data_IF_249704227437
#
_entry.id   IF_249704227437
#
_cell.length_a   1.000
_cell.length_b   1.000
_cell.length_c   1.000
_cell.angle_alpha   90.00
_cell.angle_beta   90.00
_cell.angle_gamma   90.00
#
_symmetry.space_group_name_H-M   'P 1'
#
loop_
_entity.id
_entity.type
_entity.pdbx_description
1 polymer ?
#
# COMPACT_ATOMS: atom_id res chain seq x y z
N UNK A 1 -0.86 16.45 60.85
CA UNK A 1 0.56 15.79 60.16
C UNK A 1 0.00 14.61 59.03
N UNK A 2 -0.55 14.98 57.67
CA UNK A 2 -1.00 13.31 56.88
C UNK A 2 -0.25 13.21 56.11
N UNK A 3 0.24 12.35 56.30
CA UNK A 3 0.86 11.19 54.62
C UNK A 3 -0.23 10.67 53.96
N UNK A 4 0.71 11.00 52.96
CA UNK A 4 0.10 11.33 51.17
C UNK A 4 -0.73 9.84 50.46
N UNK A 5 -1.64 10.57 50.26
CA UNK A 5 -1.98 9.68 49.11
C UNK A 5 -1.48 8.64 48.01
N UNK A 6 -1.60 7.65 48.12
CA UNK A 6 -1.02 6.58 46.70
C UNK A 6 -2.63 5.84 46.99
N UNK A 7 -3.53 5.63 46.70
CA UNK A 7 -4.36 4.21 46.01
C UNK A 7 -4.55 4.98 44.61
N UNK A 8 -4.05 4.47 43.87
CA UNK A 8 -4.44 4.37 42.28
C UNK A 8 -4.99 2.51 42.82
N UNK A 9 -6.37 2.35 42.98
CA UNK A 9 -6.79 1.10 43.24
C UNK A 9 -8.10 1.12 42.46
N UNK A 10 -8.86 -0.20 41.52
CA UNK A 10 -9.75 -0.22 41.05
C UNK A 10 -10.64 0.56 39.84
N UNK A 11 -10.03 0.26 38.84
CA UNK A 11 -10.49 0.16 37.26
C UNK A 11 -10.70 -1.56 37.01
N UNK A 12 -10.52 -2.32 38.18
CA UNK A 12 -10.87 -3.77 37.56
C UNK A 12 -12.16 -4.49 38.38
N UNK A 13 -13.02 -3.91 38.98
CA UNK A 13 -14.43 -4.16 39.57
C UNK A 13 -15.91 -4.12 38.84
N UNK A 14 -15.86 -3.86 38.09
CA UNK A 14 -17.56 -3.57 37.15
C UNK A 14 -17.83 -4.32 36.49
N UNK A 15 -17.07 -5.60 35.84
CA UNK A 15 -17.43 -6.48 35.11
C UNK A 15 -18.33 -7.78 35.16
N UNK A 16 -18.84 -7.88 36.62
CA UNK A 16 -19.95 -8.76 37.10
C UNK A 16 -20.38 -8.49 38.53
N UNK A 17 -21.20 -8.13 37.97
CA UNK A 17 -22.71 -8.94 38.31
C UNK A 17 -24.11 -9.31 37.45
N UNK A 18 -23.51 -9.66 36.33
CA UNK A 18 -24.33 -9.97 35.12
C UNK A 18 -23.13 -10.99 34.05
N UNK A 19 -23.24 -12.25 34.46
CA UNK A 19 -22.74 -13.20 33.27
C UNK A 19 -22.20 -12.93 32.05
N UNK A 20 -21.38 -11.35 31.76
CA UNK A 20 -20.87 -11.57 30.73
C UNK A 20 -18.99 -12.15 30.94
N UNK A 21 -19.42 -13.54 30.12
CA UNK A 21 -18.06 -14.08 30.26
C UNK A 21 -17.03 -13.87 29.07
N UNK A 22 -17.65 -13.45 28.08
CA UNK A 22 -17.02 -12.62 27.05
C UNK A 22 -15.34 -12.23 27.48
N UNK A 23 -14.58 -13.06 26.95
CA UNK A 23 -13.77 -12.62 27.30
C UNK A 23 -12.63 -11.78 26.07
N UNK A 24 -13.77 -11.37 25.08
CA UNK A 24 -13.99 -10.70 23.99
C UNK A 24 -13.34 -9.25 23.90
N UNK A 25 -12.22 -8.48 23.67
CA UNK A 25 -12.04 -7.70 23.37
C UNK A 25 -12.86 -6.87 22.16
N UNK A 26 -13.62 -5.73 22.94
CA UNK A 26 -14.66 -5.25 21.38
C UNK A 26 -13.69 -4.51 20.54
N UNK A 27 -14.19 -3.75 19.47
CA UNK A 27 -13.70 -3.50 18.35
C UNK A 27 -12.33 -2.53 18.76
N UNK A 28 -11.31 -2.58 18.98
CA UNK A 28 -10.20 -1.40 18.69
C UNK A 28 -10.14 -1.06 18.03
N UNK A 29 -10.37 0.54 18.43
CA UNK A 29 -9.78 1.67 17.68
C UNK A 29 -8.50 1.22 17.25
N UNK A 30 -8.03 0.47 16.00
CA UNK A 30 -6.80 0.10 15.95
C UNK A 30 -6.16 1.63 15.52
N UNK A 31 -4.28 1.19 14.60
CA UNK A 31 -4.17 2.64 14.66
C UNK A 31 -4.02 2.83 13.31
N UNK A 32 -4.29 4.67 13.27
CA UNK A 32 -5.12 5.27 12.09
C UNK A 32 -4.08 5.16 11.17
N UNK A 33 -4.85 4.34 9.89
CA UNK A 33 -3.69 4.17 8.67
C UNK A 33 -3.54 6.08 7.85
N UNK A 34 -1.86 6.08 8.05
CA UNK A 34 -1.38 6.82 7.67
C UNK A 34 -1.51 7.28 6.26
N UNK A 35 -1.85 6.50 5.55
CA UNK A 35 -1.98 6.37 4.08
C UNK A 35 -2.86 6.05 3.46
N UNK A 36 -3.57 6.39 2.37
CA UNK A 36 -4.71 5.31 1.26
C UNK A 36 -3.83 4.57 0.60
N UNK A 37 -4.70 3.55 0.21
CA UNK A 37 -4.10 2.19 -0.79
C UNK A 37 -4.46 3.07 -1.99
N UNK A 38 -5.49 3.76 -2.79
CA UNK A 38 -6.26 3.93 -3.71
C UNK A 38 -5.36 5.28 -4.21
N UNK A 39 -4.88 6.19 -3.29
CA UNK A 39 -3.61 7.57 -4.28
C UNK A 39 -2.91 6.38 -4.47
N UNK A 40 -2.05 5.95 -3.31
CA UNK A 40 -0.48 5.25 -4.19
C UNK A 40 -1.10 4.60 -5.05
N UNK A 41 -1.76 3.90 -5.34
CA UNK A 41 -2.49 2.83 -6.23
C UNK A 41 -2.41 3.91 -7.75
N UNK A 42 -3.32 4.91 -7.39
CA UNK A 42 -3.29 6.11 -8.77
C UNK A 42 -2.23 6.54 -9.51
N UNK A 43 -1.02 7.17 -8.07
CA UNK A 43 0.29 7.51 -8.35
C UNK A 43 0.79 5.98 -9.67
N UNK A 44 1.05 5.41 -8.95
CA UNK A 44 1.61 3.61 -9.72
C UNK A 44 1.52 3.50 -10.72
N UNK A 45 0.08 3.40 -11.31
CA UNK A 45 -0.49 3.28 -12.23
C UNK A 45 -0.54 4.15 -13.59
N UNK A 46 -0.70 5.51 -13.31
CA UNK A 46 0.27 6.63 -13.91
C UNK A 46 1.68 6.64 -14.43
N UNK A 47 2.34 6.29 -13.25
CA UNK A 47 3.99 6.06 -13.59
C UNK A 47 4.42 5.30 -12.71
N UNK A 48 4.55 3.66 -13.28
CA UNK A 48 5.50 2.57 -13.08
C UNK A 48 6.98 2.45 -12.89
N UNK A 49 7.25 3.83 -12.80
CA UNK A 49 8.78 4.19 -12.80
C UNK A 49 9.14 4.67 -11.24
N UNK A 50 8.08 5.38 -10.77
CA UNK A 50 8.38 5.80 -9.79
C UNK A 50 9.11 5.09 -8.79
N UNK A 51 10.15 5.79 -7.67
CA UNK A 51 10.85 5.02 -6.57
C UNK A 51 10.76 4.93 -5.66
N UNK A 52 10.74 3.97 -4.89
CA UNK A 52 9.58 3.94 -3.39
C UNK A 52 10.20 5.44 -2.55
N UNK A 53 11.62 5.71 -2.93
CA UNK A 53 11.96 7.04 -2.42
C UNK A 53 11.13 8.24 -2.48
N UNK A 54 10.83 8.48 -3.80
CA UNK A 54 10.00 9.46 -4.51
C UNK A 54 8.64 9.48 -3.94
N UNK A 55 8.01 8.19 -3.60
CA UNK A 55 6.80 7.85 -2.87
C UNK A 55 6.59 8.44 -1.70
N UNK A 56 8.01 8.06 -0.92
CA UNK A 56 7.91 8.07 0.28
C UNK A 56 7.85 9.83 0.74
N UNK A 57 8.75 10.64 -0.25
CA UNK A 57 8.88 12.30 -0.12
C UNK A 57 7.26 12.55 -0.43
N UNK A 58 6.69 12.35 -1.25
CA UNK A 58 5.51 12.76 -2.08
C UNK A 58 4.62 12.38 -0.89
N UNK A 59 3.95 11.13 -0.30
CA UNK A 59 3.26 11.01 0.72
C UNK A 59 4.01 11.47 2.34
N UNK A 60 4.93 11.87 1.86
CA UNK A 60 5.31 12.28 3.50
C UNK A 60 5.42 11.07 4.55
N UNK A 61 5.84 9.92 3.97
CA UNK A 61 5.92 8.88 4.70
C UNK A 61 7.15 8.41 5.21
N UNK A 62 7.71 7.26 5.86
CA UNK A 62 9.11 6.28 5.80
C UNK A 62 8.46 5.48 4.36
N UNK A 63 10.30 5.34 3.46
CA UNK A 63 10.44 3.90 2.39
C UNK A 63 9.40 2.69 2.54
N UNK A 64 9.84 2.54 3.84
CA UNK A 64 9.36 1.22 4.46
C UNK A 64 8.21 1.17 4.50
N UNK A 65 6.97 2.00 4.53
CA UNK A 65 5.40 2.31 4.66
C UNK A 65 5.13 1.80 3.31
N UNK A 66 5.79 2.94 2.46
CA UNK A 66 5.60 2.56 0.89
C UNK A 66 5.42 0.80 0.18
N UNK A 67 6.37 0.58 0.83
CA UNK A 67 6.91 -1.08 0.11
C UNK A 67 6.26 -1.84 0.88
N UNK A 68 5.34 -1.78 2.24
CA UNK A 68 4.37 -2.38 2.62
C UNK A 68 3.26 -2.14 2.03
N UNK A 69 2.59 -0.91 1.58
CA UNK A 69 1.63 -0.48 0.47
C UNK A 69 1.75 -1.51 -0.65
N UNK A 70 2.81 -0.92 -1.45
CA UNK A 70 2.69 -1.59 -2.75
C UNK A 70 2.47 -3.45 -2.27
N UNK A 71 2.86 -4.06 -1.36
CA UNK A 71 2.55 -5.49 -1.16
C UNK A 71 1.36 -5.56 -0.79
N UNK A 72 0.76 -5.13 -0.35
CA UNK A 72 -0.67 -5.38 0.01
C UNK A 72 -1.15 -5.14 -1.02
N UNK A 73 -1.20 -4.18 -2.44
CA UNK A 73 -1.34 -3.84 -3.08
C UNK A 73 -1.37 -5.11 -4.51
N UNK A 74 -0.04 -5.49 -4.51
CA UNK A 74 0.03 -7.39 -5.09
C UNK A 74 0.88 -6.57 -6.18
N UNK A 75 1.52 -5.26 -5.95
CA UNK A 75 2.79 -4.32 -7.06
C UNK A 75 4.42 -4.91 -6.68
N UNK A 76 4.46 -5.48 -7.63
CA UNK A 76 6.52 -5.88 -6.97
C UNK A 76 7.05 -5.31 -8.36
N UNK A 77 8.32 -4.38 -8.00
CA UNK A 77 9.56 -4.25 -8.46
C UNK A 77 9.70 -5.45 -9.67
N UNK A 78 9.63 -4.51 -10.85
CA UNK A 78 9.84 -5.44 -12.36
C UNK A 78 10.87 -4.79 -13.37
N UNK A 79 12.15 -5.18 -13.65
CA UNK A 79 13.08 -4.50 -14.75
C UNK A 79 12.41 -4.57 -15.94
N UNK A 80 12.35 -3.53 -16.85
CA UNK A 80 12.07 -3.14 -18.27
C UNK A 80 12.52 -4.09 -19.09
N UNK A 81 11.57 -4.63 -20.27
CA UNK A 81 12.36 -5.26 -21.18
C UNK A 81 13.40 -4.29 -22.14
N UNK A 82 14.21 -5.15 -22.51
CA UNK A 82 15.66 -4.69 -23.42
C UNK A 82 14.87 -4.92 -24.48
N UNK A 83 14.58 -3.78 -25.15
CA UNK A 83 14.71 -3.20 -26.59
C UNK A 83 15.31 -2.76 -27.43
N UNK A 84 15.93 -3.73 -28.59
CA UNK A 84 17.40 -3.32 -29.30
C UNK A 84 18.17 -2.03 -29.84
N UNK A 85 16.53 -1.45 -30.62
CA UNK A 85 16.48 -0.03 -31.09
C UNK A 85 15.32 0.71 -30.93
N UNK A 86 15.12 1.60 -30.87
CA UNK A 86 14.25 2.75 -31.02
C UNK A 86 13.59 2.67 -31.90
N UNK A 87 11.85 2.38 -32.32
CA UNK A 87 11.14 1.97 -33.57
C UNK A 87 10.74 3.95 -34.10
N UNK A 88 11.17 3.74 -34.89
CA UNK A 88 9.85 5.27 -35.66
C UNK A 88 8.79 4.72 -36.17
N UNK A 89 8.22 5.76 -36.24
CA UNK A 89 6.71 5.60 -36.73
C UNK A 89 6.63 4.72 -38.11
N UNK A 90 7.63 4.77 -39.09
CA UNK A 90 7.69 4.59 -40.63
C UNK A 90 7.73 2.93 -39.91
N UNK A 91 8.65 2.56 -39.36
CA UNK A 91 9.23 1.26 -38.92
C UNK A 91 8.14 -0.15 -37.87
N UNK A 92 7.10 0.74 -37.54
CA UNK A 92 6.13 0.16 -36.47
C UNK A 92 5.09 0.39 -37.55
N UNK A 93 5.07 0.81 -38.94
CA UNK A 93 3.89 0.55 -39.82
C UNK A 93 4.12 -0.66 -40.31
N UNK A 94 5.69 -0.39 -41.27
CA UNK A 94 6.01 -1.27 -42.58
C UNK A 94 6.10 -2.67 -41.60
N UNK A 95 6.30 -2.50 -40.33
CA UNK A 95 6.24 -4.17 -39.67
C UNK A 95 4.85 -4.21 -39.35
N UNK A 96 3.55 -3.62 -39.22
CA UNK A 96 2.41 -4.08 -38.72
C UNK A 96 2.07 -4.56 -40.57
N UNK A 97 2.11 -3.80 -41.40
CA UNK A 97 1.15 -4.29 -43.00
C UNK A 97 2.06 -5.50 -43.33
N UNK A 98 3.12 -5.92 -42.78
CA UNK A 98 4.08 -7.22 -43.20
C UNK A 98 3.54 -8.21 -42.73
N UNK A 99 3.25 -7.94 -41.00
CA UNK A 99 2.53 -9.01 -40.18
C UNK A 99 1.41 -9.10 -40.94
N UNK A 100 0.23 -8.40 -41.03
CA UNK A 100 -1.11 -8.29 -41.35
C UNK A 100 -1.26 -9.36 -42.41
N UNK A 101 -0.25 -8.81 -44.10
CA UNK A 101 -0.28 -9.86 -44.90
C UNK A 101 -0.21 -10.99 -45.19
N UNK A 102 0.34 -11.52 -43.92
CA UNK A 102 0.60 -13.10 -43.58
C UNK A 102 -0.03 -13.52 -42.82
N UNK A 103 -0.92 -13.05 -41.91
CA UNK A 103 -2.15 -13.32 -41.24
C UNK A 103 -3.27 -13.55 -42.10
N UNK A 104 -3.70 -12.46 -43.00
CA UNK A 104 -4.97 -12.82 -44.25
C UNK A 104 -5.22 -13.95 -44.93
N UNK A 105 -4.27 -14.99 -44.79
CA UNK A 105 -4.13 -16.16 -46.01
C UNK A 105 -4.32 -17.04 -45.39
#
# INVERSE_FOLDING_TARGET
MMPLVIEQHRNGSKKFPSGDLSLSDGPRSGRPKIMNNEDLRQVVDANSRTTCQELAEMFRVSPETIRLHLHQLGKTWKLSKWVTHELTNDNKLSRLTFSKHFTQR
#
